data_IF_146771729917
#
_entry.id   IF_146771729917
#
_cell.length_a   1.000
_cell.length_b   1.000
_cell.length_c   1.000
_cell.angle_alpha   90.00
_cell.angle_beta   90.00
_cell.angle_gamma   90.00
#
_symmetry.space_group_name_H-M   'P 1'
#
loop_
_entity.id
_entity.type
_entity.pdbx_description
1 polymer ?
#
# COMPACT_ATOMS: atom_id res chain seq x y z
N UNK A 1 -39.75 -35.94 -42.48
CA UNK A 1 -40.48 -35.01 -43.42
C UNK A 1 -39.66 -33.82 -43.08
N UNK A 2 -39.74 -33.35 -44.22
CA UNK A 2 -38.24 -32.64 -44.64
C UNK A 2 -39.18 -31.06 -44.60
N UNK A 3 -38.58 -30.09 -43.80
CA UNK A 3 -38.07 -28.79 -44.40
C UNK A 3 -36.91 -27.90 -44.18
N UNK A 4 -36.19 -27.66 -44.86
CA UNK A 4 -35.24 -26.75 -44.77
C UNK A 4 -35.71 -24.97 -45.50
N UNK A 5 -35.44 -24.02 -44.61
CA UNK A 5 -35.73 -22.85 -44.91
C UNK A 5 -34.68 -21.93 -44.84
N UNK A 6 -33.89 -21.51 -46.21
CA UNK A 6 -32.61 -20.92 -46.62
C UNK A 6 -33.40 -19.49 -46.20
N UNK A 7 -32.38 -18.43 -45.35
CA UNK A 7 -32.45 -17.28 -45.80
C UNK A 7 -31.21 -16.69 -46.47
N UNK A 8 -31.33 -15.90 -47.60
CA UNK A 8 -30.43 -15.10 -48.26
C UNK A 8 -30.13 -13.70 -47.49
N UNK A 9 -28.63 -13.78 -47.08
CA UNK A 9 -28.66 -11.92 -46.15
C UNK A 9 -27.80 -11.31 -47.90
N UNK A 10 -28.60 -10.10 -47.95
CA UNK A 10 -28.23 -9.07 -49.55
C UNK A 10 -27.12 -8.57 -48.38
N UNK A 11 -25.84 -8.53 -49.08
CA UNK A 11 -25.20 -7.09 -48.90
C UNK A 11 -24.78 -6.27 -49.53
N UNK A 12 -25.31 -5.31 -48.93
CA UNK A 12 -25.03 -3.49 -49.62
C UNK A 12 -24.07 -2.66 -49.42
N UNK A 13 -23.48 -2.81 -50.74
CA UNK A 13 -22.00 -1.68 -50.90
C UNK A 13 -22.36 -0.47 -51.14
N UNK A 14 -21.60 0.43 -49.84
CA UNK A 14 -22.10 2.07 -50.44
C UNK A 14 -20.58 2.20 -50.70
N UNK A 15 -20.75 2.74 -51.86
CA UNK A 15 -19.00 3.68 -52.98
C UNK A 15 -19.49 4.54 -52.31
N UNK A 16 -18.71 5.77 -51.69
CA UNK A 16 -18.29 7.10 -51.47
C UNK A 16 -17.04 7.50 -52.29
N UNK A 17 -17.75 8.26 -53.11
CA UNK A 17 -17.47 9.24 -54.00
C UNK A 17 -16.33 10.18 -53.41
N UNK A 18 -15.26 10.67 -53.26
CA UNK A 18 -14.27 11.64 -53.18
C UNK A 18 -14.09 12.77 -54.29
N UNK A 19 -15.04 13.59 -53.71
CA UNK A 19 -14.93 14.65 -54.46
C UNK A 19 -14.20 15.76 -54.37
N UNK A 20 -12.62 16.38 -54.96
CA UNK A 20 -11.61 17.34 -55.08
C UNK A 20 -12.46 18.57 -54.95
N UNK A 21 -12.56 19.51 -54.06
CA UNK A 21 -13.14 20.80 -54.22
C UNK A 21 -11.63 21.91 -53.54
N UNK A 22 -11.11 22.41 -54.52
CA UNK A 22 -10.00 23.60 -54.53
C UNK A 22 -10.86 24.90 -53.45
N UNK A 23 -10.57 25.55 -52.38
CA UNK A 23 -11.06 26.50 -51.76
C UNK A 23 -10.04 27.00 -50.67
N UNK A 24 -9.24 27.72 -50.80
CA UNK A 24 -8.38 28.60 -50.50
C UNK A 24 -8.61 28.69 -48.84
N UNK A 25 -7.55 29.86 -48.27
CA UNK A 25 -6.74 29.50 -46.69
C UNK A 25 -7.48 30.01 -45.93
N UNK A 26 -7.97 29.71 -44.70
CA UNK A 26 -8.45 30.42 -43.65
C UNK A 26 -7.30 29.95 -42.71
N UNK A 27 -7.21 31.00 -41.97
CA UNK A 27 -5.90 31.10 -40.79
C UNK A 27 -6.91 30.10 -39.82
N UNK A 28 -6.55 28.79 -39.11
CA UNK A 28 -6.56 28.09 -38.09
C UNK A 28 -5.77 28.79 -36.97
N UNK A 29 -6.74 29.54 -35.91
CA UNK A 29 -6.21 30.32 -34.72
C UNK A 29 -5.80 28.86 -34.05
N UNK A 30 -4.93 28.88 -33.89
CA UNK A 30 -4.00 27.85 -32.90
C UNK A 30 -4.64 28.64 -30.97
N UNK A 31 -5.62 27.48 -31.02
CA UNK A 31 -6.12 27.86 -29.92
C UNK A 31 -5.15 26.97 -28.48
N UNK A 32 -4.58 27.87 -27.92
CA UNK A 32 -3.24 28.09 -26.90
C UNK A 32 -4.51 27.77 -26.00
N UNK A 33 -4.54 26.06 -25.70
CA UNK A 33 -4.85 25.79 -24.38
C UNK A 33 -3.78 26.53 -23.21
N UNK A 34 -3.83 27.38 -22.63
CA UNK A 34 -3.47 27.59 -21.56
C UNK A 34 -3.72 26.65 -20.50
N UNK A 35 -3.51 25.67 -20.34
CA UNK A 35 -3.22 25.05 -18.91
C UNK A 35 -2.44 25.58 -18.16
N UNK A 36 -3.01 26.39 -17.50
CA UNK A 36 -3.10 26.77 -15.96
C UNK A 36 -1.79 25.65 -15.31
N UNK A 37 -0.95 25.59 -15.60
CA UNK A 37 0.04 24.23 -14.88
C UNK A 37 -0.25 25.79 -13.06
N UNK A 38 -0.82 25.31 -12.41
CA UNK A 38 -0.84 25.63 -11.03
C UNK A 38 0.38 25.33 -10.74
N UNK A 39 1.34 26.81 -10.03
CA UNK A 39 2.46 26.80 -9.91
C UNK A 39 2.55 26.13 -8.62
N UNK A 40 3.39 24.88 -8.89
CA UNK A 40 3.54 23.73 -7.57
C UNK A 40 4.31 25.13 -6.39
N UNK A 41 3.59 25.54 -5.61
CA UNK A 41 4.13 26.06 -4.20
C UNK A 41 5.82 25.46 -4.27
N UNK A 42 7.05 26.95 -4.40
CA UNK A 42 7.73 26.46 -4.05
C UNK A 42 8.00 25.57 -2.77
N UNK A 43 8.45 23.88 -3.10
CA UNK A 43 8.60 23.09 -1.82
C UNK A 43 9.68 23.39 -0.56
N UNK A 44 9.19 23.47 0.71
CA UNK A 44 10.19 24.17 1.81
C UNK A 44 11.80 24.02 1.46
N UNK A 45 12.06 25.01 1.82
CA UNK A 45 13.71 25.10 1.61
C UNK A 45 14.15 24.38 2.78
N UNK A 46 14.36 23.29 2.74
CA UNK A 46 15.32 23.19 4.55
C UNK A 46 16.30 22.66 4.63
N UNK A 47 16.86 23.57 5.45
CA UNK A 47 18.46 23.84 5.45
C UNK A 47 19.36 22.54 6.09
N UNK A 48 18.28 21.31 6.29
CA UNK A 48 19.16 20.24 6.91
C UNK A 48 19.12 19.19 5.76
N UNK A 49 18.82 19.40 4.45
CA UNK A 49 18.38 18.02 4.01
C UNK A 49 17.25 17.18 3.99
N UNK A 50 17.18 16.13 3.28
CA UNK A 50 16.74 15.66 2.75
C UNK A 50 17.01 13.65 2.45
N UNK A 51 16.68 12.26 3.08
CA UNK A 51 17.60 11.19 2.40
C UNK A 51 16.81 11.12 0.86
N UNK A 52 18.34 10.72 0.38
CA UNK A 52 17.89 10.40 -1.08
C UNK A 52 18.16 9.01 -1.62
N UNK A 53 17.56 8.37 -2.76
CA UNK A 53 17.72 6.78 -3.09
C UNK A 53 17.56 6.75 -4.21
N UNK A 54 18.17 5.55 -4.57
CA UNK A 54 18.85 5.13 -6.16
C UNK A 54 18.22 3.64 -6.14
N UNK A 55 17.32 3.54 -6.93
CA UNK A 55 16.59 1.84 -7.27
C UNK A 55 18.09 0.98 -7.30
N UNK A 56 17.98 -0.50 -6.74
CA UNK A 56 19.11 -1.14 -6.84
C UNK A 56 17.84 -2.43 -7.85
N UNK A 57 18.10 -1.89 -9.27
CA UNK A 57 17.28 -2.72 -10.41
C UNK A 57 17.94 -4.33 -10.68
N UNK A 58 18.93 -4.75 -9.46
CA UNK A 58 19.40 -6.32 -9.53
C UNK A 58 18.20 -7.28 -8.48
N UNK A 59 17.65 -6.46 -7.20
CA UNK A 59 17.32 -6.67 -6.04
C UNK A 59 15.99 -6.82 -6.03
N UNK A 60 15.19 -7.98 -5.85
CA UNK A 60 15.82 -9.61 -5.43
C UNK A 60 16.03 -10.23 -6.37
N UNK A 61 16.56 -10.98 -6.28
CA UNK A 61 17.44 -12.32 -6.94
C UNK A 61 16.38 -12.95 -7.63
N UNK A 62 16.19 -13.76 -9.10
CA UNK A 62 15.24 -14.64 -9.49
C UNK A 62 14.79 -15.56 -8.38
N UNK A 63 13.69 -16.35 -8.51
CA UNK A 63 13.00 -16.85 -7.64
C UNK A 63 13.55 -18.25 -8.00
N UNK A 64 13.67 -19.44 -7.24
CA UNK A 64 13.73 -20.78 -7.79
C UNK A 64 12.85 -21.34 -8.04
N UNK A 65 12.51 -22.52 -8.40
CA UNK A 65 11.34 -23.59 -8.88
C UNK A 65 10.07 -23.00 -10.00
N UNK A 66 11.13 -22.06 -10.57
CA UNK A 66 10.26 -21.18 -11.43
C UNK A 66 9.02 -20.36 -11.02
N UNK A 67 9.31 -20.01 -9.45
CA UNK A 67 8.09 -19.16 -9.12
C UNK A 67 8.00 -17.96 -9.30
N UNK A 68 6.74 -17.51 -9.22
CA UNK A 68 6.59 -16.26 -9.54
C UNK A 68 5.47 -15.99 -8.30
N UNK A 69 5.78 -14.24 -8.26
CA UNK A 69 4.74 -13.51 -7.54
C UNK A 69 3.59 -13.08 -7.70
N UNK A 70 2.40 -13.42 -7.06
CA UNK A 70 1.34 -12.61 -7.30
C UNK A 70 1.33 -10.67 -6.90
N UNK A 71 0.19 -10.91 -6.46
CA UNK A 71 0.20 -9.26 -5.68
C UNK A 71 0.74 -9.21 -4.46
N UNK A 72 2.09 -8.21 -4.24
CA UNK A 72 2.50 -8.08 -2.90
C UNK A 72 1.86 -7.20 -2.44
N UNK A 73 1.62 -7.82 -0.59
CA UNK A 73 0.76 -6.50 -0.47
C UNK A 73 1.33 -6.33 1.12
N UNK A 74 2.54 -6.82 1.54
CA UNK A 74 3.17 -6.08 2.64
C UNK A 74 4.45 -6.68 2.49
N UNK A 75 5.17 -5.76 3.25
CA UNK A 75 7.04 -5.70 3.63
C UNK A 75 7.09 -5.73 5.08
N UNK A 76 8.21 -6.29 5.23
CA UNK A 76 8.83 -6.05 6.82
C UNK A 76 9.87 -6.34 6.71
N UNK A 77 11.02 -5.95 7.50
CA UNK A 77 12.35 -6.50 7.92
C UNK A 77 12.85 -6.55 9.43
N UNK A 78 13.21 -7.93 9.55
CA UNK A 78 13.61 -8.31 10.72
C UNK A 78 14.80 -7.81 11.45
N UNK A 79 15.12 -8.28 12.40
CA UNK A 79 15.94 -8.03 13.63
C UNK A 79 17.50 -8.18 12.85
N UNK A 80 17.71 -8.38 11.86
CA UNK A 80 18.98 -9.62 10.97
C UNK A 80 19.24 -8.46 9.54
N UNK A 81 18.16 -7.94 9.56
CA UNK A 81 18.25 -6.58 7.55
C UNK A 81 17.32 -8.29 6.90
N UNK A 82 16.93 -8.86 6.93
CA UNK A 82 16.40 -10.00 6.35
C UNK A 82 14.68 -9.08 5.64
N UNK A 83 14.41 -8.94 4.88
CA UNK A 83 13.42 -8.67 4.16
C UNK A 83 12.26 -9.87 4.16
N UNK A 84 10.94 -9.77 4.32
CA UNK A 84 10.18 -10.23 4.91
C UNK A 84 8.74 -10.30 3.76
N UNK A 85 8.36 -10.69 2.86
CA UNK A 85 7.20 -10.62 1.98
C UNK A 85 6.30 -11.37 2.12
N UNK A 86 4.94 -10.58 1.57
CA UNK A 86 3.57 -11.44 1.95
C UNK A 86 3.25 -11.25 0.64
N UNK A 87 2.65 -12.09 -0.27
CA UNK A 87 1.79 -11.86 -2.00
C UNK A 87 0.56 -12.74 -1.72
N UNK A 88 0.18 -12.44 -2.42
CA UNK A 88 -1.61 -13.76 -3.13
C UNK A 88 -0.32 -14.31 -4.48
N UNK A 89 -0.91 -15.76 -4.31
CA UNK A 89 -0.94 -16.78 -5.12
C UNK A 89 -2.17 -16.07 -6.78
N UNK A 90 -1.99 -14.98 -6.95
CA UNK A 90 -3.09 -14.71 -7.48
C UNK A 90 -2.43 -14.41 -8.93
N UNK A 91 -1.87 -15.77 -9.89
CA UNK A 91 -1.60 -15.70 -10.81
C UNK A 91 -2.83 -15.98 -11.77
N UNK A 92 -3.28 -15.09 -12.36
CA UNK A 92 -4.43 -15.53 -13.29
C UNK A 92 -4.29 -16.16 -14.64
N UNK A 93 -5.51 -16.77 -15.13
CA UNK A 93 -5.02 -17.61 -16.29
C UNK A 93 -4.33 -16.95 -17.87
N UNK A 94 -4.91 -15.63 -17.96
CA UNK A 94 -4.64 -15.20 -18.60
C UNK A 94 -3.02 -14.59 -18.76
N UNK A 95 -2.50 -14.06 -17.67
CA UNK A 95 -1.30 -14.03 -17.31
C UNK A 95 -0.45 -15.27 -17.19
N UNK A 96 -0.39 -16.24 -16.70
CA UNK A 96 0.31 -17.33 -16.19
C UNK A 96 -1.27 -18.64 -16.90
N UNK A 97 -0.84 -19.30 -17.61
CA UNK A 97 -1.56 -20.62 -18.20
C UNK A 97 -1.43 -22.07 -17.09
N UNK A 98 0.09 -21.81 -17.06
CA UNK A 98 0.60 -23.06 -16.12
C UNK A 98 -0.10 -22.88 -14.35
N UNK A 99 -0.51 -21.44 -13.93
CA UNK A 99 -1.11 -21.17 -12.93
C UNK A 99 -2.74 -21.71 -12.49
N UNK A 100 -2.77 -22.58 -13.25
CA UNK A 100 -4.30 -22.99 -13.67
C UNK A 100 -4.80 -24.20 -12.61
N UNK A 101 -5.08 -24.89 -12.13
CA UNK A 101 -5.94 -25.94 -11.34
C UNK A 101 -5.37 -26.90 -12.36
N UNK A 102 -5.27 -28.45 -12.15
CA UNK A 102 -4.64 -29.05 -13.10
C UNK A 102 -6.26 -29.64 -13.52
N UNK A 103 -6.23 -30.04 -14.90
CA UNK A 103 -4.49 -30.11 -15.32
C UNK A 103 -4.04 -28.82 -16.17
N UNK A 104 -3.09 -28.51 -15.46
CA UNK A 104 -2.49 -26.92 -16.06
C UNK A 104 -2.47 -27.04 -17.69
N UNK A 105 -2.39 -25.63 -18.05
CA UNK A 105 -1.90 -25.57 -19.57
C UNK A 105 -1.08 -25.32 -19.85
N UNK A 106 0.04 -25.18 -19.25
CA UNK A 106 1.55 -24.89 -19.39
C UNK A 106 2.48 -25.46 -18.39
N UNK A 107 3.64 -25.84 -18.45
CA UNK A 107 4.77 -26.34 -17.67
C UNK A 107 5.82 -25.46 -16.80
N UNK A 108 5.66 -24.21 -17.36
CA UNK A 108 6.24 -22.99 -16.79
C UNK A 108 6.44 -22.69 -15.55
N UNK A 109 5.08 -22.41 -14.77
CA UNK A 109 5.61 -21.27 -13.57
C UNK A 109 4.21 -21.90 -12.78
N UNK A 110 4.73 -21.54 -11.58
CA UNK A 110 4.07 -21.16 -10.10
C UNK A 110 4.07 -20.52 -9.36
N UNK A 111 3.04 -20.38 -8.55
CA UNK A 111 2.98 -18.83 -7.78
C UNK A 111 4.20 -19.48 -6.52
N UNK A 112 4.39 -18.93 -5.64
CA UNK A 112 5.95 -19.26 -4.96
C UNK A 112 4.85 -19.09 -3.61
N UNK A 113 4.98 -19.57 -2.55
CA UNK A 113 4.49 -19.75 -0.88
C UNK A 113 4.30 -18.38 -0.94
N UNK A 114 3.14 -18.13 -0.16
CA UNK A 114 2.64 -16.59 0.27
C UNK A 114 3.41 -15.78 1.64
N UNK A 115 4.51 -16.54 2.18
CA UNK A 115 5.68 -15.82 3.18
C UNK A 115 7.04 -16.05 2.38
N UNK A 116 7.64 -15.10 2.07
CA UNK A 116 9.05 -15.20 1.42
C UNK A 116 9.69 -14.31 2.10
N UNK A 117 11.46 -15.20 2.38
CA UNK A 117 12.27 -14.27 3.23
C UNK A 117 13.60 -13.92 2.64
N UNK A 118 13.81 -13.13 1.82
CA UNK A 118 15.09 -12.76 1.32
C UNK A 118 16.13 -11.98 2.49
N UNK A 119 17.68 -12.78 2.26
CA UNK A 119 18.77 -11.84 2.72
C UNK A 119 19.00 -10.37 1.82
N UNK A 120 19.85 -9.49 2.51
CA UNK A 120 20.21 -8.26 1.74
C UNK A 120 20.51 -8.41 0.66
N UNK A 121 21.32 -9.15 -0.03
CA UNK A 121 21.84 -9.63 -1.08
C UNK A 121 20.19 -10.09 -2.03
N UNK A 122 19.33 -10.39 -1.79
CA UNK A 122 18.20 -10.60 -2.50
C UNK A 122 18.03 -11.99 -2.50
N UNK A 123 18.91 -12.91 -2.06
CA UNK A 123 18.51 -14.52 -2.05
C UNK A 123 17.44 -14.72 -1.16
N UNK A 124 16.41 -15.73 -1.85
CA UNK A 124 15.67 -16.19 -1.33
C UNK A 124 16.38 -17.47 -0.31
N UNK A 125 15.86 -16.88 0.91
CA UNK A 125 16.62 -18.07 2.44
C UNK A 125 15.57 -18.56 2.94
N UNK A 126 14.12 -18.03 3.15
CA UNK A 126 13.02 -18.47 3.66
C UNK A 126 11.65 -18.90 2.73
N UNK A 127 11.01 -19.64 2.90
CA UNK A 127 9.31 -19.29 2.52
C UNK A 127 8.51 -20.89 3.23
N UNK A 128 6.73 -19.54 2.87
CA UNK A 128 6.21 -20.84 4.23
C UNK A 128 4.64 -20.19 3.73
N UNK A 129 3.82 -20.70 4.85
CA UNK A 129 2.14 -20.32 4.97
C UNK A 129 1.23 -21.26 3.49
N UNK A 130 0.27 -20.47 3.65
CA UNK A 130 -1.00 -21.01 3.04
C UNK A 130 -1.87 -22.12 4.10
N UNK A 131 -3.11 -22.61 4.12
CA UNK A 131 -3.84 -23.12 4.94
C UNK A 131 -2.90 -24.39 5.36
N UNK A 132 -3.28 -24.60 6.48
CA UNK A 132 -2.88 -25.47 7.70
C UNK A 132 -4.06 -26.00 9.05
N UNK A 133 -3.30 -26.58 9.98
CA UNK A 133 -4.26 -27.24 11.22
C UNK A 133 -4.20 -26.65 12.25
N UNK A 134 -5.48 -26.04 12.45
CA UNK A 134 -5.72 -25.08 14.09
C UNK A 134 -5.71 -23.46 13.98
N UNK A 135 -5.55 -23.05 12.33
CA UNK A 135 -5.75 -21.55 12.40
C UNK A 135 -6.93 -21.74 10.74
N UNK A 136 -7.16 -20.44 10.74
CA UNK A 136 -7.44 -19.84 9.76
C UNK A 136 -6.56 -19.52 8.67
N UNK A 137 -6.30 -19.64 7.42
CA UNK A 137 -5.81 -18.76 6.34
C UNK A 137 -6.49 -17.51 5.90
N UNK A 138 -5.85 -16.20 5.82
CA UNK A 138 -6.85 -15.53 5.08
C UNK A 138 -7.22 -15.80 3.74
N UNK A 139 -8.33 -15.50 3.30
CA UNK A 139 -8.54 -15.94 1.50
C UNK A 139 -8.04 -14.99 1.03
N UNK A 140 -7.58 -13.36 1.47
CA UNK A 140 -6.59 -12.92 0.82
C UNK A 140 -5.69 -12.17 1.63
N UNK A 141 -4.45 -12.43 1.82
CA UNK A 141 -3.89 -11.67 2.79
C UNK A 141 -3.19 -10.36 2.73
N UNK A 142 -2.75 -9.35 3.65
CA UNK A 142 -2.84 -8.54 3.43
C UNK A 142 -2.17 -7.59 5.05
N UNK A 143 -1.27 -6.85 5.04
CA UNK A 143 0.17 -7.01 5.59
C UNK A 143 1.02 -7.85 6.32
N UNK A 144 1.92 -7.24 7.06
CA UNK A 144 2.86 -8.75 7.58
C UNK A 144 3.96 -7.71 8.54
N UNK A 145 3.94 -7.92 9.75
CA UNK A 145 4.88 -7.45 10.62
C UNK A 145 5.58 -8.46 11.38
N UNK A 146 6.80 -8.12 11.98
CA UNK A 146 7.71 -8.97 12.63
C UNK A 146 7.55 -8.63 14.26
N UNK A 147 7.67 -9.29 15.43
CA UNK A 147 7.84 -8.48 16.54
C UNK A 147 9.21 -8.99 16.67
N UNK A 148 9.49 -8.25 18.04
CA UNK A 148 10.95 -8.58 18.64
C UNK A 148 11.70 -10.31 18.75
N UNK A 149 11.32 -11.16 18.55
CA UNK A 149 11.22 -12.84 18.49
C UNK A 149 11.34 -13.20 17.10
N UNK A 150 11.11 -12.36 16.18
CA UNK A 150 11.11 -12.20 15.01
C UNK A 150 9.69 -13.65 14.32
N UNK A 151 8.40 -13.39 15.22
CA UNK A 151 8.13 -13.77 14.77
C UNK A 151 6.76 -12.98 14.12
N UNK A 152 5.59 -14.17 12.82
CA UNK A 152 5.52 -13.08 11.98
C UNK A 152 4.36 -12.64 12.27
N UNK A 153 3.52 -12.02 12.32
CA UNK A 153 2.07 -11.46 12.23
C UNK A 153 1.59 -10.79 11.11
N UNK A 154 0.13 -11.43 10.41
CA UNK A 154 -0.21 -11.11 8.86
C UNK A 154 -1.74 -10.95 9.68
N UNK A 155 -2.47 -10.26 8.98
CA UNK A 155 -3.77 -9.65 8.38
C UNK A 155 -4.66 -10.38 7.25
N UNK A 156 -5.54 -10.17 6.60
CA UNK A 156 -6.54 -10.54 5.54
C UNK A 156 -7.55 -9.35 5.61
N UNK A 157 -7.64 -9.34 3.98
CA UNK A 157 -9.09 -8.37 3.49
C UNK A 157 -9.70 -8.62 2.63
N UNK A 158 -9.90 -10.68 2.49
CA UNK A 158 -10.90 -11.13 2.17
C UNK A 158 -11.89 -10.74 2.58
N UNK A 159 -12.91 -11.49 2.01
CA UNK A 159 -14.37 -11.61 2.35
C UNK A 159 -14.87 -12.37 3.16
N UNK A 160 -13.88 -12.60 3.89
CA UNK A 160 -14.52 -13.64 5.33
C UNK A 160 -13.62 -13.19 6.53
N UNK A 161 -12.27 -12.38 6.30
CA UNK A 161 -11.26 -12.30 6.37
C UNK A 161 -11.83 -11.08 7.73
N UNK A 162 -11.81 -11.55 9.36
CA UNK A 162 -12.12 -11.22 10.50
C UNK A 162 -11.11 -11.41 11.59
N UNK A 163 -9.85 -11.77 11.29
CA UNK A 163 -8.73 -12.03 12.07
C UNK A 163 -7.45 -11.66 11.48
N UNK A 164 -6.23 -11.62 13.06
CA UNK A 164 -5.35 -11.62 12.55
C UNK A 164 -4.46 -13.15 12.69
N UNK A 165 -3.11 -13.33 12.60
CA UNK A 165 -2.65 -14.56 12.85
C UNK A 165 -0.97 -14.45 13.35
N UNK A 166 -0.42 -15.27 14.31
CA UNK A 166 0.70 -14.90 14.63
C UNK A 166 1.53 -15.65 14.37
N UNK A 167 2.55 -16.06 13.52
CA UNK A 167 3.35 -17.47 13.64
C UNK A 167 4.58 -17.15 14.20
N UNK A 168 5.69 -18.53 14.43
CA UNK A 168 7.09 -18.36 14.44
C UNK A 168 7.62 -18.37 13.20
N UNK A 169 8.89 -17.38 13.38
CA UNK A 169 10.08 -17.13 11.71
C UNK A 169 9.43 -18.82 11.02
N UNK A 170 9.44 -19.72 11.61
CA UNK A 170 9.48 -21.13 10.49
C UNK A 170 8.21 -21.46 10.23
N UNK A 171 6.92 -20.37 10.28
CA UNK A 171 5.81 -20.91 9.80
C UNK A 171 4.78 -21.70 10.97
N UNK A 172 5.19 -22.00 12.21
CA UNK A 172 4.50 -22.78 13.46
C UNK A 172 3.56 -22.29 13.99
N UNK A 173 2.57 -22.19 14.01
CA UNK A 173 0.65 -21.21 14.46
C UNK A 173 1.24 -21.35 16.02
N UNK A 174 1.00 -20.02 16.03
CA UNK A 174 0.99 -19.64 17.42
C UNK A 174 -0.20 -19.19 18.12
N UNK A 175 -1.01 -18.03 17.35
CA UNK A 175 -2.07 -17.33 18.03
C UNK A 175 -2.71 -16.89 16.55
N UNK A 176 -4.13 -17.25 16.45
CA UNK A 176 -5.21 -16.21 15.94
C UNK A 176 -6.43 -15.32 17.50
N UNK A 177 -6.16 -13.87 16.27
CA UNK A 177 -7.04 -13.13 17.39
C UNK A 177 -8.03 -12.90 16.48
N UNK A 178 -9.25 -12.92 16.62
CA UNK A 178 -10.80 -12.77 15.84
C UNK A 178 -10.88 -13.89 15.09
N UNK A 179 -11.89 -14.21 14.46
CA UNK A 179 -12.52 -15.67 13.31
C UNK A 179 -12.76 -15.42 11.83
N UNK A 180 -12.91 -16.37 11.17
CA UNK A 180 -13.24 -16.18 9.76
C UNK A 180 -13.93 -16.26 9.62
N UNK A 181 -14.61 -15.14 9.62
CA UNK A 181 -16.76 -14.66 9.99
C UNK A 181 -16.79 -13.63 9.54
N UNK A 182 -17.28 -13.28 8.88
CA UNK A 182 -17.26 -11.07 8.55
C UNK A 182 -18.94 -11.35 8.06
N UNK A 183 -19.16 -10.59 9.30
CA UNK A 183 -20.46 -10.69 9.02
C UNK A 183 -20.94 -8.86 8.95
N UNK A 184 -19.94 -8.56 8.19
CA UNK A 184 -20.03 -6.67 7.87
C UNK A 184 -19.31 -6.36 9.00
N UNK A 185 -19.17 -4.75 9.10
CA UNK A 185 -18.69 -3.80 9.57
C UNK A 185 -18.84 -3.62 10.92
N UNK A 186 -18.48 -3.71 12.04
CA UNK A 186 -18.68 -3.47 13.67
C UNK A 186 -17.36 -2.72 14.30
N UNK A 187 -17.59 -1.79 13.83
CA UNK A 187 -16.53 -0.56 14.22
C UNK A 187 -16.02 -0.69 15.70
N UNK A 188 -16.96 -0.94 17.06
CA UNK A 188 -17.42 -1.34 18.24
C UNK A 188 -16.71 -2.71 18.54
N UNK A 189 -17.47 -3.15 17.88
CA UNK A 189 -16.89 -4.80 18.39
C UNK A 189 -15.22 -4.35 19.17
N UNK A 190 -15.68 -5.66 20.40
CA UNK A 190 -14.24 -5.95 21.05
C UNK A 190 -13.99 -7.50 20.99
N UNK A 191 -14.30 -8.20 19.93
CA UNK A 191 -13.87 -9.35 19.54
C UNK A 191 -13.73 -9.49 18.40
N UNK A 192 -14.01 -9.10 17.49
CA UNK A 192 -14.17 -9.18 16.08
C UNK A 192 -13.36 -7.68 15.01
N UNK A 193 -12.92 -7.87 14.21
CA UNK A 193 -12.17 -7.20 13.06
C UNK A 193 -13.04 -7.37 11.69
N UNK A 194 -12.85 -6.48 10.77
CA UNK A 194 -13.25 -6.62 9.72
C UNK A 194 -12.19 -5.92 8.50
N UNK A 195 -12.10 -7.24 7.52
CA UNK A 195 -10.86 -7.21 6.95
C UNK A 195 -9.96 -6.21 6.65
N UNK A 196 -8.71 -6.61 7.70
CA UNK A 196 -7.68 -5.95 8.22
C UNK A 196 -6.50 -5.47 7.16
N UNK A 197 -6.17 -4.37 7.16
CA UNK A 197 -5.13 -3.75 6.33
C UNK A 197 -3.78 -3.97 6.69
N UNK A 198 -3.73 -3.72 7.56
CA UNK A 198 -2.01 -4.14 8.12
C UNK A 198 -2.19 -4.46 9.75
N UNK A 199 -1.05 -4.75 10.04
CA UNK A 199 -0.49 -5.26 11.58
C UNK A 199 1.14 -4.59 11.59
N UNK A 200 1.06 -3.93 13.19
CA UNK A 200 2.45 -3.51 13.26
C UNK A 200 2.59 -3.92 15.02
N UNK A 201 4.32 -4.26 14.87
CA UNK A 201 4.26 -5.02 16.63
C UNK A 201 4.80 -3.11 17.16
N UNK A 202 4.27 -2.82 18.40
CA UNK A 202 5.51 -2.27 19.24
C UNK A 202 6.04 -2.97 20.20
N UNK A 203 7.34 -2.52 20.44
CA UNK A 203 8.49 -3.25 21.37
C UNK A 203 8.43 -2.50 22.62
N UNK A 204 7.87 -0.93 22.50
CA UNK A 204 8.09 -0.67 23.68
C UNK A 204 6.81 -1.37 24.29
N UNK A 205 6.01 -1.05 24.14
CA UNK A 205 4.17 -1.61 25.18
C UNK A 205 4.39 -3.10 25.05
N UNK A 206 4.74 -4.02 23.78
CA UNK A 206 4.72 -5.26 23.90
C UNK A 206 2.88 -5.31 22.84
N UNK A 207 2.63 -4.74 22.27
CA UNK A 207 1.69 -4.58 21.52
C UNK A 207 1.61 -4.70 20.30
N UNK A 208 0.52 -4.89 19.67
CA UNK A 208 0.42 -4.77 17.82
C UNK A 208 -0.86 -3.82 17.73
N UNK A 209 -0.22 -3.12 16.63
CA UNK A 209 -1.90 -1.82 16.12
C UNK A 209 -1.57 -2.59 14.63
N UNK A 210 -3.58 -2.94 14.61
CA UNK A 210 -4.25 -3.20 14.12
C UNK A 210 -4.53 -2.06 12.69
N UNK A 211 -4.33 -1.48 12.09
CA UNK A 211 -5.42 -0.67 11.10
C UNK A 211 -6.32 -2.00 10.41
N UNK A 212 -7.68 -2.04 11.12
CA UNK A 212 -8.99 -2.63 11.26
C UNK A 212 -9.64 -1.85 10.26
N UNK A 213 -9.34 -1.81 9.04
CA UNK A 213 -9.78 -0.79 8.33
C UNK A 213 -10.59 -0.96 6.67
N UNK A 214 -10.54 -2.14 6.00
CA UNK A 214 -11.78 -2.35 5.03
C UNK A 214 -12.60 -2.58 5.16
N UNK A 215 -12.93 -3.05 6.36
CA UNK A 215 -14.50 -3.00 6.75
C UNK A 215 -15.05 -2.06 7.29
N UNK A 216 -14.39 -2.22 8.73
CA UNK A 216 -14.57 -1.23 9.83
C UNK A 216 -13.58 -0.02 9.70
N UNK A 217 -13.56 0.86 10.25
CA UNK A 217 -12.83 2.09 10.72
C UNK A 217 -12.13 2.78 11.93
N UNK A 218 -11.34 1.76 12.09
CA UNK A 218 -10.26 2.00 13.45
C UNK A 218 -8.89 1.85 13.15
N UNK A 219 -8.26 2.07 14.22
CA UNK A 219 -7.04 1.70 14.67
C UNK A 219 -7.06 1.01 15.99
N UNK A 220 -7.03 -0.44 15.68
CA UNK A 220 -7.16 -1.05 17.34
C UNK A 220 -5.65 -1.76 17.87
N UNK A 221 -6.18 -2.16 18.69
CA UNK A 221 -4.39 -1.97 19.74
C UNK A 221 -4.95 -3.46 20.69
N UNK A 222 -3.50 -4.35 20.26
CA UNK A 222 -4.05 -5.95 21.01
C UNK A 222 -2.59 -5.74 21.82
N UNK A 223 -2.73 -6.75 23.17
CA UNK A 223 -1.56 -7.33 23.73
C UNK A 223 -0.93 -8.51 23.06
N UNK A 224 0.23 -8.41 22.74
CA UNK A 224 0.98 -9.16 21.61
C UNK A 224 1.20 -10.50 22.05
N UNK A 225 1.41 -10.96 23.49
CA UNK A 225 1.26 -12.04 23.83
C UNK A 225 0.08 -12.97 24.27
N UNK A 226 -1.29 -12.10 24.16
CA UNK A 226 -2.55 -13.14 24.36
C UNK A 226 -3.36 -12.58 23.35
N UNK A 227 -3.51 -11.46 22.45
CA UNK A 227 -4.56 -10.76 21.80
C UNK A 227 -5.31 -10.40 22.30
N UNK A 228 -5.45 -10.04 23.63
CA UNK A 228 -6.70 -9.24 24.40
C UNK A 228 -6.89 -7.93 23.60
N UNK A 229 -7.92 -7.31 23.08
CA UNK A 229 -8.00 -5.88 22.37
C UNK A 229 -7.76 -4.53 24.22
N UNK A 230 -6.71 -4.02 24.04
CA UNK A 230 -7.09 -3.04 24.88
C UNK A 230 -7.51 -1.96 24.92
N UNK A 231 -7.66 -1.30 23.46
CA UNK A 231 -8.03 -0.09 22.89
C UNK A 231 -8.18 -0.31 21.53
N UNK A 232 -8.87 1.04 21.70
CA UNK A 232 -9.40 1.19 20.13
C UNK A 232 -9.64 2.82 19.62
N UNK A 233 -9.78 3.11 18.42
CA UNK A 233 -10.21 4.80 18.16
C UNK A 233 -9.91 4.70 16.15
N UNK A 234 -11.16 5.78 16.35
CA UNK A 234 -11.85 6.24 14.84
C UNK A 234 -10.53 7.30 14.66
N UNK A 235 -10.98 8.89 13.58
CA UNK A 235 -10.70 10.18 13.09
C UNK A 235 -10.16 10.31 14.33
N UNK A 236 -9.57 11.07 14.49
CA UNK A 236 -9.46 12.28 15.62
C UNK A 236 -9.39 11.72 17.25
N UNK A 237 -9.14 10.50 17.57
CA UNK A 237 -9.38 9.96 18.68
C UNK A 237 -10.79 9.39 18.84
N UNK A 238 -12.07 10.18 17.98
CA UNK A 238 -13.42 10.28 18.15
C UNK A 238 -13.75 8.49 18.21
N UNK A 239 -14.69 8.10 18.74
CA UNK A 239 -15.60 7.17 18.81
C UNK A 239 -16.00 6.57 17.34
N UNK A 240 -15.22 5.20 16.91
CA UNK A 240 -15.32 4.80 15.41
C UNK A 240 -16.83 4.91 14.91
N UNK A 241 -17.71 5.28 13.60
CA UNK A 241 -18.90 5.38 13.62
C UNK A 241 -18.95 5.01 12.10
N UNK A 242 -20.09 3.59 11.65
CA UNK A 242 -20.00 3.17 10.64
C UNK A 242 -21.07 3.58 9.49
N UNK A 243 -21.40 5.01 9.66
CA UNK A 243 -22.78 5.29 8.58
C UNK A 243 -21.70 5.88 7.82
N UNK A 244 -22.47 6.01 6.81
CA UNK A 244 -22.40 6.38 5.30
C UNK A 244 -21.40 7.83 5.31
N UNK A 245 -20.74 7.80 4.86
CA UNK A 245 -19.53 9.04 4.61
C UNK A 245 -19.72 10.05 3.78
N UNK A 246 -19.77 11.18 3.27
CA UNK A 246 -20.08 11.91 2.23
C UNK A 246 -19.17 11.50 1.06
N UNK A 247 -18.81 11.58 -0.27
CA UNK A 247 -18.26 11.48 -0.76
C UNK A 247 -16.60 12.47 -0.74
N UNK A 248 -15.90 12.19 -1.09
CA UNK A 248 -14.30 13.07 -0.73
C UNK A 248 -14.82 14.07 -2.13
N UNK A 249 -14.79 15.48 -1.15
CA UNK A 249 -14.73 16.48 -1.93
C UNK A 249 -13.62 17.54 -2.23
N UNK A 250 -13.47 17.41 -3.63
CA UNK A 250 -11.68 18.40 -4.40
C UNK A 250 -12.67 19.51 -4.10
N UNK A 251 -12.93 20.31 -3.52
CA UNK A 251 -13.51 21.74 -3.71
C UNK A 251 -13.41 22.06 -2.07
N UNK A 252 -13.10 21.70 -1.13
CA UNK A 252 -12.68 21.56 0.60
C UNK A 252 -11.74 20.82 0.85
N UNK A 253 -10.51 19.91 -0.58
CA UNK A 253 -9.68 19.51 0.20
C UNK A 253 -8.79 20.28 0.48
N UNK A 254 -7.59 20.14 1.98
CA UNK A 254 -6.50 20.78 1.79
C UNK A 254 -5.69 20.67 0.40
N UNK A 255 -4.81 21.95 0.52
CA UNK A 255 -3.53 21.88 0.02
C UNK A 255 -2.74 20.51 0.15
N UNK A 256 -1.98 20.22 -1.14
CA UNK A 256 -1.25 18.92 -0.95
C UNK A 256 0.44 19.38 0.24
N UNK A 257 0.45 18.69 1.37
CA UNK A 257 1.83 19.26 2.39
C UNK A 257 0.92 20.19 3.27
N UNK A 258 -0.35 20.46 3.68
CA UNK A 258 -0.59 21.43 4.28
C UNK A 258 -0.55 20.28 5.84
N UNK A 259 -0.16 20.74 7.10
CA UNK A 259 -0.37 20.10 8.10
C UNK A 259 -1.66 20.97 8.84
N UNK A 260 -2.40 20.61 9.85
CA UNK A 260 -3.16 20.96 10.63
C UNK A 260 -3.21 20.36 12.25
N UNK A 261 -3.70 20.83 12.79
CA UNK A 261 -4.17 20.30 14.32
C UNK A 261 -5.55 20.97 14.98
N UNK A 262 -6.59 21.43 13.42
CA UNK A 262 -7.64 21.81 13.95
C UNK A 262 -8.66 20.79 13.85
N UNK A 263 -8.40 19.40 13.51
CA UNK A 263 -9.54 19.12 13.73
C UNK A 263 -10.73 19.16 12.51
N UNK A 264 -10.92 20.00 11.79
CA UNK A 264 -11.54 20.17 10.80
C UNK A 264 -11.97 19.28 9.55
N UNK A 265 -10.75 18.54 9.09
CA UNK A 265 -11.55 17.11 8.42
C UNK A 265 -12.61 16.20 8.58
N UNK A 266 -12.63 15.10 7.70
CA UNK A 266 -14.02 14.18 7.99
C UNK A 266 -13.56 13.86 9.35
N UNK A 267 -14.79 13.72 10.16
CA UNK A 267 -14.46 13.49 11.40
C UNK A 267 -14.53 11.82 11.73
N UNK A 268 -14.32 10.75 10.56
CA UNK A 268 -14.47 9.79 10.88
C UNK A 268 -13.35 8.94 9.51
N UNK A 269 -12.31 8.15 9.77
CA UNK A 269 -11.73 7.95 9.02
C UNK A 269 -12.45 6.85 7.94
N UNK A 270 -12.23 7.19 6.30
CA UNK A 270 -12.32 6.65 5.11
C UNK A 270 -11.84 4.91 4.99
N UNK A 271 -12.88 4.14 4.27
CA UNK A 271 -12.31 3.04 4.28
C UNK A 271 -11.23 3.06 3.13
N UNK A 272 -10.30 2.02 3.62
CA UNK A 272 -9.76 1.79 4.19
C UNK A 272 -8.94 2.61 4.81
N UNK A 273 -8.67 2.73 6.29
CA UNK A 273 -7.62 2.62 7.18
C UNK A 273 -6.13 2.17 7.08
N UNK A 274 -5.05 2.38 6.59
CA UNK A 274 -4.50 1.49 5.61
C UNK A 274 -3.67 1.10 6.40
N UNK A 275 -3.06 1.75 7.46
CA UNK A 275 -1.70 1.72 8.10
C UNK A 275 -1.69 2.46 9.76
N UNK A 276 -1.19 1.31 10.62
CA UNK A 276 -1.44 2.30 11.87
C UNK A 276 0.44 1.49 12.78
N UNK A 277 1.40 2.54 12.35
CA UNK A 277 2.37 2.66 13.04
C UNK A 277 3.34 3.68 13.81
N UNK A 278 3.30 2.86 14.93
CA UNK A 278 3.79 3.35 16.24
C UNK A 278 5.11 3.78 15.88
N UNK A 279 5.96 4.37 16.66
CA UNK A 279 6.82 5.20 16.49
C UNK A 279 8.07 4.83 17.97
N UNK A 280 9.21 4.99 18.23
CA UNK A 280 10.16 5.04 19.16
C UNK A 280 9.86 5.78 20.17
N UNK A 281 9.38 7.52 19.74
CA UNK A 281 8.80 8.12 20.83
C UNK A 281 7.21 8.36 20.98
N UNK A 282 6.47 7.23 20.90
CA UNK A 282 5.33 6.81 21.70
C UNK A 282 4.12 7.22 20.82
N UNK A 283 4.48 7.91 19.61
CA UNK A 283 3.06 8.16 18.45
C UNK A 283 2.79 6.98 17.36
N UNK A 284 1.96 7.29 17.17
CA UNK A 284 1.08 6.33 15.97
C UNK A 284 0.47 7.36 14.64
N UNK A 285 1.30 6.67 13.74
CA UNK A 285 0.65 7.30 12.15
C UNK A 285 -0.16 6.39 11.79
N UNK A 286 -1.56 6.62 11.74
CA UNK A 286 -2.67 5.85 10.82
C UNK A 286 -3.15 6.94 9.61
N UNK A 287 -2.62 5.84 8.52
CA UNK A 287 -3.29 6.25 7.00
C UNK A 287 -4.82 6.49 7.02
N UNK A 288 -5.51 7.14 6.64
CA UNK A 288 -6.32 7.33 6.18
C UNK A 288 -6.41 7.40 4.35
N UNK A 289 -6.78 6.18 3.82
CA UNK A 289 -6.23 6.21 2.76
C UNK A 289 -7.00 7.04 1.68
N UNK A 290 -8.32 6.78 1.66
CA UNK A 290 -8.83 7.71 0.57
C UNK A 290 -8.97 9.08 1.21
N UNK A 291 -9.13 9.44 2.13
CA UNK A 291 -9.15 10.44 3.00
C UNK A 291 -7.83 11.28 2.70
N UNK A 292 -6.93 10.56 1.91
CA UNK A 292 -5.83 11.63 1.24
C UNK A 292 -4.67 12.06 2.84
N UNK A 293 -4.57 11.48 3.95
CA UNK A 293 -3.97 12.00 5.07
C UNK A 293 -3.25 11.26 5.72
N UNK A 294 -2.51 11.42 6.61
CA UNK A 294 -1.64 10.81 7.81
C UNK A 294 -2.15 11.31 8.92
N UNK A 295 -2.72 11.03 9.59
CA UNK A 295 -3.32 11.33 11.38
C UNK A 295 -1.65 10.33 12.47
N UNK A 296 -1.91 11.55 13.19
CA UNK A 296 -0.79 11.21 14.43
C UNK A 296 -1.36 11.37 15.58
N UNK A 297 -1.27 10.28 16.23
CA UNK A 297 -1.86 9.95 17.50
C UNK A 297 -0.56 10.06 18.79
N UNK A 298 -1.25 10.21 19.92
CA UNK A 298 -0.74 9.46 21.39
C UNK A 298 -0.71 7.92 21.00
N UNK A 299 -0.07 7.01 21.49
CA UNK A 299 -0.09 5.55 21.81
C UNK A 299 -1.45 5.45 22.54
N UNK A 300 -2.27 6.25 23.42
CA UNK A 300 -4.06 6.12 23.94
C UNK A 300 -4.72 6.63 22.80
N UNK A 301 -4.52 6.82 21.68
CA UNK A 301 -5.86 7.74 20.72
C UNK A 301 -6.16 8.85 20.44
N UNK A 302 -5.21 9.83 21.64
CA UNK A 302 -5.18 11.45 21.53
C UNK A 302 -4.55 11.74 20.23
N UNK A 303 -5.60 12.75 19.40
CA UNK A 303 -4.85 13.85 18.26
C UNK A 303 -3.88 14.17 18.52
N UNK A 304 -2.94 14.29 17.66
CA UNK A 304 -2.07 15.26 17.84
C UNK A 304 -1.73 16.38 16.37
N UNK A 305 -1.68 15.66 15.34
CA UNK A 305 -1.40 16.60 14.10
C UNK A 305 -1.73 15.51 12.77
N UNK A 306 -2.07 16.24 11.73
CA UNK A 306 -2.43 15.80 10.62
C UNK A 306 -1.75 16.47 9.40
N UNK A 307 -0.92 15.84 8.29
CA UNK A 307 -0.83 16.01 7.31
C UNK A 307 -1.28 15.33 5.60
N UNK A 308 -1.56 16.34 4.90
CA UNK A 308 -2.36 16.01 3.49
C UNK A 308 -1.51 15.95 2.79
N UNK A 309 -1.97 14.91 1.53
CA UNK A 309 -0.73 14.58 0.73
C UNK A 309 -1.78 14.39 -0.80
N UNK A 310 -1.33 14.91 -2.03
CA UNK A 310 -1.98 14.66 -3.04
C UNK A 310 -3.47 14.58 -3.01
N UNK A 311 -4.30 14.99 -2.62
CA UNK A 311 -5.31 15.75 -1.99
C UNK A 311 -6.40 15.78 -3.13
N UNK A 312 -5.76 16.18 -4.56
CA UNK A 312 -6.86 16.07 -5.75
C UNK A 312 -6.66 14.31 -6.32
N UNK A 313 -6.35 13.23 -4.84
CA UNK A 313 -6.50 11.93 -5.68
C UNK A 313 -8.24 11.37 -4.98
N UNK A 314 -8.41 10.66 -6.21
CA UNK A 314 -9.67 10.09 -6.02
C UNK A 314 -9.90 8.27 -6.10
N UNK A 315 -10.76 7.58 -6.08
CA UNK A 315 -10.49 6.08 -6.15
C UNK A 315 -9.98 5.81 -4.61
N UNK A 316 -8.79 5.29 -4.58
CA UNK A 316 -8.35 4.80 -3.51
C UNK A 316 -7.89 5.52 -2.79
N UNK A 317 -7.23 6.76 -3.49
CA UNK A 317 -6.59 7.70 -2.06
C UNK A 317 -5.12 7.28 -2.46
N UNK A 318 -4.18 8.18 -1.96
CA UNK A 318 -3.10 8.67 -1.81
C UNK A 318 -2.20 8.26 -0.93
N UNK A 319 -2.55 7.62 0.18
CA UNK A 319 -2.39 7.21 1.54
C UNK A 319 -1.75 6.09 1.94
N UNK A 320 -0.87 5.10 1.10
CA UNK A 320 -1.40 3.61 1.32
C UNK A 320 -0.14 3.04 2.89
N UNK A 321 0.69 3.18 2.44
CA UNK A 321 1.61 2.89 3.54
C UNK A 321 2.47 4.05 4.04
N UNK A 322 3.46 3.75 5.40
CA UNK A 322 4.21 4.35 5.52
C UNK A 322 5.28 3.73 6.56
N UNK A 323 6.78 4.29 5.72
CA UNK A 323 8.06 3.48 7.46
C UNK A 323 8.54 4.78 7.55
N UNK A 324 9.31 4.81 8.32
CA UNK A 324 10.21 5.43 9.29
C UNK A 324 11.77 5.66 9.00
N UNK A 325 12.95 6.23 9.01
CA UNK A 325 14.06 6.27 8.97
C UNK A 325 14.41 5.28 10.29
N UNK A 326 15.71 5.16 9.86
CA UNK A 326 16.29 4.04 11.33
C UNK A 326 17.25 4.17 12.13
N UNK A 327 17.24 6.12 12.35
CA UNK A 327 18.04 6.65 13.21
C UNK A 327 16.88 6.97 14.40
N UNK A 328 17.70 6.85 15.31
CA UNK A 328 17.10 6.90 16.70
C UNK A 328 16.26 7.95 17.20
N UNK A 329 15.77 9.19 16.08
CA UNK A 329 14.89 9.90 16.32
C UNK A 329 13.77 9.75 15.59
N UNK A 330 13.74 8.41 14.82
CA UNK A 330 12.79 8.41 13.04
C UNK A 330 12.99 9.43 12.49
N UNK A 331 13.81 10.29 12.61
CA UNK A 331 13.63 11.84 11.42
C UNK A 331 12.58 11.70 10.46
N UNK A 332 12.67 10.97 9.27
CA UNK A 332 12.03 11.13 8.75
C UNK A 332 11.02 9.86 8.43
N UNK A 333 9.68 10.12 7.54
CA UNK A 333 8.72 9.65 6.94
C UNK A 333 8.96 9.26 5.68
N UNK A 334 8.20 8.00 4.99
CA UNK A 334 8.55 7.55 3.61
C UNK A 334 6.63 6.95 3.52
N UNK A 335 6.07 7.51 3.05
CA UNK A 335 4.36 7.69 2.33
C UNK A 335 4.48 6.55 1.15
N UNK A 336 3.82 5.38 0.67
CA UNK A 336 3.83 5.25 -0.11
C UNK A 336 2.54 5.52 -0.57
N UNK A 337 2.48 5.68 -2.18
CA UNK A 337 1.24 6.04 -2.93
C UNK A 337 1.31 5.36 -4.16
N UNK A 338 -0.17 4.47 -3.81
CA UNK A 338 0.01 3.95 -4.91
C UNK A 338 -1.06 4.34 -5.91
N UNK A 339 -1.71 5.24 -5.69
CA UNK A 339 -2.51 6.02 -6.95
C UNK A 339 -1.58 6.78 -8.14
N UNK A 340 -0.56 7.31 -7.59
CA UNK A 340 0.25 8.36 -8.03
C UNK A 340 1.47 7.84 -8.31
N UNK A 341 1.87 6.98 -7.92
CA UNK A 341 3.13 5.96 -8.35
C UNK A 341 4.27 6.69 -7.42
N UNK A 342 4.17 7.03 -6.26
CA UNK A 342 5.38 7.66 -5.91
C UNK A 342 5.46 7.14 -4.47
N UNK A 343 7.00 7.34 -3.60
CA UNK A 343 7.04 7.54 -2.35
C UNK A 343 6.74 9.31 -2.18
N UNK A 344 6.57 9.83 -1.41
CA UNK A 344 6.73 10.78 -0.51
C UNK A 344 7.28 10.75 0.68
N UNK A 345 8.19 11.88 0.39
CA UNK A 345 9.82 11.78 2.05
C UNK A 345 8.90 13.19 3.07
N UNK A 346 8.98 12.84 4.00
CA UNK A 346 8.28 13.45 5.16
C UNK A 346 9.48 13.55 6.13
N UNK A 347 9.53 14.78 6.95
CA UNK A 347 10.06 15.05 8.04
C UNK A 347 9.19 14.77 9.01
N UNK A 348 9.63 14.24 10.29
CA UNK A 348 8.32 14.03 11.11
C UNK A 348 8.55 14.98 11.97
N UNK A 349 9.46 15.78 12.87
CA UNK A 349 9.69 16.95 13.95
C UNK A 349 10.23 18.08 13.36
N UNK A 350 9.43 18.80 12.80
CA UNK A 350 8.06 19.22 12.41
C UNK A 350 7.79 18.18 11.83
N UNK A 351 6.48 18.03 11.71
CA UNK A 351 5.46 17.51 10.62
C UNK A 351 5.84 18.31 8.94
N UNK A 352 6.25 17.42 8.14
CA UNK A 352 6.69 18.23 6.57
C UNK A 352 6.74 17.69 5.31
N UNK A 353 6.19 18.00 4.43
CA UNK A 353 6.30 17.07 3.15
C UNK A 353 7.98 17.80 2.77
N UNK A 354 8.93 16.91 2.62
CA UNK A 354 10.23 17.12 1.76
C UNK A 354 10.14 16.81 0.12
N UNK A 355 9.91 16.24 -0.29
CA UNK A 355 10.00 15.36 -1.89
C UNK A 355 9.53 14.41 -1.97
N UNK A 356 8.90 14.15 -3.36
CA UNK A 356 8.76 12.51 -3.50
C UNK A 356 9.61 12.05 -5.06
N UNK A 357 9.65 10.71 -4.57
CA UNK A 357 10.32 10.55 -6.18
C UNK A 357 9.52 8.86 -6.77
N UNK A 358 9.77 8.77 -7.70
CA UNK A 358 9.09 7.33 -8.18
C UNK A 358 8.43 8.08 -9.69
N UNK A 359 7.94 7.13 -10.59
CA UNK A 359 6.25 7.87 -11.68
C UNK A 359 5.94 6.25 -11.59
N UNK A 360 4.95 6.78 -12.26
CA UNK A 360 4.07 5.04 -13.01
C UNK A 360 4.62 4.55 -13.88
N UNK A 361 4.90 3.18 -14.29
CA UNK A 361 5.70 2.33 -14.96
C UNK A 361 5.95 0.90 -14.79
N UNK A 362 6.36 0.31 -15.48
CA UNK A 362 6.80 -1.02 -14.85
C UNK A 362 8.88 -1.68 -15.13
N UNK A 363 9.77 -0.24 -15.45
CA UNK A 363 11.24 -0.50 -15.29
C UNK A 363 11.48 -0.52 -13.73
N UNK A 364 12.32 -0.29 -13.35
CA UNK A 364 13.18 -0.58 -12.06
C UNK A 364 13.16 1.15 -11.72
N UNK A 365 12.87 1.51 -10.73
CA UNK A 365 12.77 2.92 -10.17
C UNK A 365 11.30 3.26 -10.39
N UNK A 366 10.25 2.68 -11.58
CA UNK A 366 8.92 3.15 -11.60
C UNK A 366 7.84 2.37 -10.70
N UNK A 367 6.67 2.36 -10.73
CA UNK A 367 5.63 1.80 -9.83
C UNK A 367 4.82 1.34 -10.64
N UNK A 368 3.87 0.50 -10.02
CA UNK A 368 2.52 0.00 -10.49
C UNK A 368 1.77 -0.41 -9.73
N UNK A 369 1.00 0.25 -8.62
CA UNK A 369 0.08 -0.14 -7.94
C UNK A 369 1.47 -0.38 -6.74
N UNK A 370 2.42 0.70 -6.00
CA UNK A 370 2.87 0.46 -5.19
C UNK A 370 1.66 0.76 -3.57
N UNK A 371 2.23 -0.33 -2.79
CA UNK A 371 1.16 -0.67 -2.07
C UNK A 371 1.69 -0.83 -0.14
N UNK A 372 3.10 -1.40 -0.35
CA UNK A 372 3.76 -1.02 1.31
C UNK A 372 4.93 -0.43 1.15
N UNK A 373 5.49 -0.38 2.03
CA UNK A 373 7.23 0.63 2.60
C UNK A 373 7.73 0.19 3.41
N UNK A 374 8.88 -0.47 4.06
CA UNK A 374 9.52 -0.61 4.74
C UNK A 374 11.30 -0.25 4.68
N UNK A 375 11.74 -0.29 5.75
CA UNK A 375 13.20 0.90 5.64
C UNK A 375 13.67 -0.94 6.82
N UNK A 376 15.48 -0.95 6.21
CA UNK A 376 16.44 -1.25 6.65
C UNK A 376 17.83 -0.89 7.87
N UNK A 377 18.24 -1.26 8.70
CA UNK A 377 18.85 -0.70 9.48
C UNK A 377 20.50 0.70 8.69
N UNK A 378 20.37 -0.11 7.30
CA UNK A 378 21.03 1.17 6.05
C UNK A 378 20.23 1.93 5.88
N UNK A 379 18.95 2.22 5.90
CA UNK A 379 18.17 3.40 5.69
C UNK A 379 17.69 2.89 3.84
N UNK A 380 17.87 1.80 3.57
CA UNK A 380 17.25 1.38 2.29
C UNK A 380 15.62 1.02 2.33
N UNK A 381 15.05 1.55 1.63
CA UNK A 381 13.71 1.58 1.31
C UNK A 381 13.06 0.00 0.91
N UNK A 382 12.13 -0.44 1.20
CA UNK A 382 11.81 -1.48 0.53
C UNK A 382 10.29 -1.34 -0.02
N UNK A 383 10.06 -1.75 -1.05
CA UNK A 383 8.65 -1.13 -1.70
C UNK A 383 8.11 -2.19 -2.47
N UNK A 384 6.52 -2.85 -2.17
CA UNK A 384 5.67 -3.68 -2.63
C UNK A 384 4.79 -3.29 -3.53
N UNK A 385 4.31 -3.69 -4.76
CA UNK A 385 3.43 -3.61 -5.84
C UNK A 385 2.50 -4.72 -5.61
N UNK A 386 1.32 -3.79 -5.43
CA UNK A 386 -0.18 -5.00 -5.90
C UNK A 386 -0.80 -5.06 -6.96
N UNK A 387 -1.96 -5.72 -7.24
CA UNK A 387 -2.42 -5.97 -8.64
C UNK A 387 -1.39 -6.27 -9.54
N UNK A 388 -1.43 -6.26 -10.72
CA UNK A 388 -0.82 -6.18 -11.74
C UNK A 388 1.08 -5.89 -12.00
N UNK A 389 1.23 -5.00 -10.71
CA UNK A 389 2.50 -4.71 -10.32
C UNK A 389 3.48 -6.27 -10.24
N UNK A 390 3.10 -6.93 -9.23
CA UNK A 390 4.10 -7.98 -8.51
C UNK A 390 4.99 -7.96 -7.94
N UNK A 391 5.74 -7.27 -7.75
CA UNK A 391 7.25 -7.46 -7.34
C UNK A 391 7.51 -6.82 -6.22
N UNK A 392 8.75 -6.70 -6.11
CA UNK A 392 9.27 -6.08 -4.42
C UNK A 392 10.58 -5.28 -5.49
N UNK A 393 10.79 -4.06 -5.08
CA UNK A 393 11.93 -3.51 -5.06
C UNK A 393 12.78 -3.08 -4.11
N UNK A 394 14.00 -2.30 -4.49
CA UNK A 394 14.71 -2.04 -3.12
C UNK A 394 15.51 -0.51 -3.82
N UNK A 395 15.31 0.43 -2.76
CA UNK A 395 15.91 1.70 -2.94
C UNK A 395 17.00 1.76 -2.35
N UNK A 396 18.21 2.17 -2.48
CA UNK A 396 19.36 2.30 -1.56
C UNK A 396 19.60 3.67 -1.47
N UNK A 397 19.50 3.88 0.10
CA UNK A 397 20.20 4.84 0.43
C UNK A 397 21.46 5.40 0.04
N UNK A 398 21.56 6.84 -0.39
CA UNK A 398 22.54 7.14 -1.38
C UNK A 398 23.44 8.31 -0.27
N UNK A 399 23.05 8.73 0.77
CA UNK A 399 23.30 9.81 1.36
C UNK A 399 22.04 11.13 1.70
N UNK A 400 22.79 11.87 2.04
CA UNK A 400 21.30 13.58 2.12
C UNK A 400 22.02 14.24 1.13
N UNK A 401 20.59 15.13 1.12
CA UNK A 401 20.59 16.29 -0.54
C UNK A 401 19.57 17.43 0.34
N UNK A 402 19.66 17.91 -1.11
CA UNK A 402 18.48 18.82 -0.82
C UNK A 402 17.67 18.53 -2.61
N UNK A 403 16.42 17.84 -2.30
CA UNK A 403 15.83 16.82 -3.25
C UNK A 403 14.59 18.09 -2.95
N UNK A 404 13.85 18.57 -4.07
CA UNK A 404 12.68 19.08 -4.02
C UNK A 404 11.68 19.02 -4.99
N UNK A 405 10.08 19.24 -4.46
CA UNK A 405 9.20 18.66 -5.78
C UNK A 405 9.31 16.97 -6.04
N UNK A 406 9.04 16.81 -6.92
CA UNK A 406 8.79 15.48 -7.62
C UNK A 406 10.03 15.12 -8.05
N UNK A 407 11.04 14.39 -8.20
CA UNK A 407 12.63 14.22 -8.67
C UNK A 407 12.18 13.05 -9.48
N UNK A 408 10.85 12.26 -9.78
CA UNK A 408 11.27 11.33 -11.11
C UNK A 408 11.58 9.89 -10.46
N UNK A 409 12.15 9.42 -11.51
CA UNK A 409 12.47 7.89 -11.36
C UNK A 409 13.47 8.03 -10.77
N UNK A 410 14.07 7.32 -9.25
CA UNK A 410 15.33 7.21 -8.67
C UNK A 410 16.09 6.18 -8.79
N UNK A 411 17.05 6.65 -10.18
CA UNK A 411 17.62 5.56 -10.98
C UNK A 411 19.18 6.10 -10.96
N UNK A 412 19.76 4.59 -10.61
CA UNK A 412 21.85 5.53 -10.29
C UNK A 412 22.24 5.55 -11.37
N UNK A 413 22.96 6.94 -10.69
CA UNK A 413 23.70 8.15 -11.95
C UNK A 413 25.43 7.29 -12.77
#
# INVERSE_FOLDING_TARGET
MIRNVSLLSLVALLTVAVACGSGTGGEMASADADRDMAETAPGPTTGDGAPMFEVDPFWPKPLPNNWLLGSTIGVAVDSRDHVWVVHRGNLGANEIPAALDPPSAAECCFAAPPILEFDQEGNLVGHWGGPGEGYDWPDSNHGIALDNMDNVWIGGNGGADSHVLKFTRTGEFLLQVGEHDHEGPDSLSTTRYSQVAKVRYSAADNEVYIADGYGNRRVAVIDADTGELKRFWGAYGNEPDDAALPRYDLDTAPAHGTVSTDQSGTPQFRNPVHCADPTNDGLVYACDRPGNRVQVFESDGTFVEEIYLQTRTLGAGAVWDIAFSRDPDQTFAYVADGMNEKVHVLRRKPLEYLYSFGSGGRMAGQFYGTHSIETDQSGNIYTTETYEGKRVQKFRYVGMGNPTGDVGVAWPQ
#
